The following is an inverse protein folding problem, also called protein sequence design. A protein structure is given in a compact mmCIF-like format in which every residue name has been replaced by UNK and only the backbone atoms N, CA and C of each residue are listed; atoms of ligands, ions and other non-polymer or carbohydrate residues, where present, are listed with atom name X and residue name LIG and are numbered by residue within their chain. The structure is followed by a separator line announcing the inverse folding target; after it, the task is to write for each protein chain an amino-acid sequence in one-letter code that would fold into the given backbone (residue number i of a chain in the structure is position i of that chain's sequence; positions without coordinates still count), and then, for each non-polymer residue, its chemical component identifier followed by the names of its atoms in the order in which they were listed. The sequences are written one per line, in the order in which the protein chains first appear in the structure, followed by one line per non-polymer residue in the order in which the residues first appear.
data_IF_642336239860
#
_entry.id   IF_642336239860
#
_cell.length_a   1.000
_cell.length_b   1.000
_cell.length_c   1.000
_cell.angle_alpha   90.00
_cell.angle_beta   90.00
_cell.angle_gamma   90.00
#
_symmetry.space_group_name_H-M   'P 1'
#
loop_
_entity.id
_entity.type
_entity.pdbx_description
1 polymer ?
#
# COMPACT_ATOMS: atom_id res chain seq x y z
N UNK A 1 -32.05 -12.77 -17.24
CA UNK A 1 -30.71 -12.84 -17.12
C UNK A 1 -30.16 -11.71 -17.54
N UNK A 2 -28.96 -11.26 -16.85
CA UNK A 2 -27.98 -10.00 -16.83
C UNK A 2 -28.10 -8.79 -15.55
N UNK A 3 -27.58 -8.95 -14.70
CA UNK A 3 -26.76 -8.01 -14.23
C UNK A 3 -27.29 -6.73 -13.34
N UNK A 4 -27.40 -6.24 -12.21
CA UNK A 4 -27.45 -5.32 -11.62
C UNK A 4 -26.46 -3.97 -11.40
N UNK A 5 -26.77 -2.65 -11.77
CA UNK A 5 -25.84 -1.96 -12.11
C UNK A 5 -25.23 -1.86 -10.42
N UNK A 6 -23.43 -1.89 -11.08
CA UNK A 6 -22.89 -1.94 -9.28
C UNK A 6 -23.10 -0.22 -9.46
N UNK A 7 -22.87 0.18 -8.01
CA UNK A 7 -22.60 2.01 -7.72
C UNK A 7 -21.54 2.79 -7.99
N UNK A 8 -21.34 3.47 -8.90
CA UNK A 8 -20.35 4.38 -9.38
C UNK A 8 -19.92 5.06 -7.53
N UNK A 9 -18.59 4.53 -7.07
CA UNK A 9 -18.14 5.45 -5.77
C UNK A 9 -17.55 6.48 -6.91
N UNK A 10 -17.54 7.92 -6.00
CA UNK A 10 -17.27 9.05 -6.11
C UNK A 10 -15.52 9.24 -6.29
N UNK A 11 -15.31 9.33 -7.57
CA UNK A 11 -13.23 9.12 -7.89
C UNK A 11 -12.82 10.11 -6.90
N UNK A 12 -13.46 11.32 -6.25
CA UNK A 12 -12.96 12.48 -5.65
C UNK A 12 -12.50 12.10 -4.32
N UNK A 13 -12.71 10.64 -4.03
CA UNK A 13 -13.13 10.33 -2.52
C UNK A 13 -11.52 9.47 -1.71
N UNK A 14 -10.46 9.11 -2.99
CA UNK A 14 -9.27 8.65 -3.14
C UNK A 14 -8.41 9.04 -2.92
N UNK A 15 -8.37 10.35 -3.32
CA UNK A 15 -6.80 10.99 -3.27
C UNK A 15 -6.83 11.86 -1.78
N UNK A 16 -5.68 11.26 -0.76
CA UNK A 16 -5.02 12.07 0.26
C UNK A 16 -4.39 12.95 0.19
N UNK A 17 -4.40 14.41 0.13
CA UNK A 17 -3.13 14.93 0.07
C UNK A 17 -2.09 15.13 -0.88
N UNK A 18 -2.12 16.21 -1.71
CA UNK A 18 -0.89 16.82 -2.70
C UNK A 18 0.26 17.03 -2.03
N UNK A 19 1.37 16.91 -2.58
CA UNK A 19 2.81 17.74 -3.11
C UNK A 19 3.76 17.76 -2.29
N UNK A 20 3.82 17.54 -0.34
CA UNK A 20 4.52 17.93 0.11
C UNK A 20 5.89 16.82 1.04
N UNK A 21 5.32 15.64 0.20
CA UNK A 21 5.57 14.15 0.92
C UNK A 21 7.13 13.62 1.13
N UNK A 22 8.08 13.77 -0.31
CA UNK A 22 8.75 13.04 -0.73
C UNK A 22 10.03 12.93 0.09
N UNK A 23 10.20 14.34 1.12
CA UNK A 23 11.65 14.79 1.47
C UNK A 23 11.82 14.52 2.87
N UNK A 24 10.38 14.97 3.69
CA UNK A 24 10.25 14.43 5.22
C UNK A 24 10.45 13.24 5.78
N UNK A 25 9.86 12.18 4.98
CA UNK A 25 9.87 10.59 5.05
C UNK A 25 11.29 9.71 4.91
N UNK A 26 11.68 9.65 3.97
CA UNK A 26 12.66 9.34 3.66
C UNK A 26 13.75 9.72 5.12
N UNK A 27 13.37 10.82 5.72
CA UNK A 27 14.67 10.45 7.12
C UNK A 27 14.42 9.65 7.98
N UNK A 28 13.44 9.50 8.09
CA UNK A 28 12.85 8.55 9.56
C UNK A 28 13.26 7.50 9.18
N UNK A 29 12.66 6.63 7.90
CA UNK A 29 13.29 4.99 7.53
C UNK A 29 14.75 4.91 7.35
N UNK A 30 15.31 5.77 6.65
CA UNK A 30 16.41 5.85 6.29
C UNK A 30 17.96 5.48 7.41
N UNK A 31 17.20 6.32 8.27
CA UNK A 31 18.86 5.86 9.87
C UNK A 31 18.28 4.82 10.28
N UNK A 32 17.80 4.07 10.16
CA UNK A 32 17.22 3.04 11.05
C UNK A 32 17.97 1.46 9.90
N UNK A 33 19.07 1.41 10.29
CA UNK A 33 19.90 -0.30 10.01
C UNK A 33 19.20 -1.69 10.10
N UNK A 34 18.00 -1.89 9.38
CA UNK A 34 17.02 -3.29 9.46
C UNK A 34 17.48 -4.04 7.74
N UNK A 35 17.66 -5.14 7.89
CA UNK A 35 18.31 -5.87 6.77
C UNK A 35 17.86 -7.15 6.68
N UNK A 36 16.59 -7.50 6.80
CA UNK A 36 15.66 -8.76 7.04
C UNK A 36 14.65 -8.92 6.11
N UNK A 37 14.70 -10.06 5.44
CA UNK A 37 13.81 -10.42 3.98
C UNK A 37 12.16 -10.46 4.44
N UNK A 38 11.15 -10.43 4.27
CA UNK A 38 9.67 -10.55 4.61
C UNK A 38 9.40 -11.76 4.95
N UNK A 39 9.66 -12.29 6.64
CA UNK A 39 9.15 -13.26 7.00
C UNK A 39 7.75 -13.28 7.25
N UNK A 40 6.55 -14.21 7.21
CA UNK A 40 5.70 -14.12 7.52
C UNK A 40 5.42 -14.33 9.11
N UNK A 41 5.21 -13.19 10.04
CA UNK A 41 4.59 -13.27 11.07
C UNK A 41 2.88 -13.54 11.34
N UNK A 42 2.87 -14.69 11.82
CA UNK A 42 1.61 -15.18 12.08
C UNK A 42 1.39 -14.88 13.89
N UNK A 43 0.51 -13.92 14.28
CA UNK A 43 0.05 -13.65 15.21
C UNK A 43 -1.68 -13.64 16.17
N UNK A 44 -1.29 -13.87 17.14
CA UNK A 44 -2.71 -14.69 17.83
C UNK A 44 -3.71 -13.37 18.29
N UNK A 45 -4.58 -14.22 18.52
CA UNK A 45 -5.78 -13.45 19.37
C UNK A 45 -5.90 -13.27 20.57
N UNK A 46 -6.72 -12.01 21.00
CA UNK A 46 -6.45 -11.89 22.09
C UNK A 46 -7.77 -10.52 22.28
N UNK A 47 -8.95 -10.71 23.33
CA UNK A 47 -10.19 -10.27 22.98
C UNK A 47 -10.14 -9.20 24.63
N UNK A 48 -9.87 -7.92 24.65
CA UNK A 48 -10.11 -6.96 25.78
C UNK A 48 -11.02 -6.05 25.26
N UNK A 49 -12.17 -5.42 25.64
CA UNK A 49 -13.19 -4.52 25.18
C UNK A 49 -12.68 -2.96 25.23
N UNK A 50 -11.29 -2.36 26.02
CA UNK A 50 -11.75 -1.28 26.03
C UNK A 50 -9.92 -0.74 25.36
N UNK A 51 -9.04 -1.16 24.26
CA UNK A 51 -7.92 -0.93 23.70
C UNK A 51 -8.71 -0.03 22.04
N UNK A 52 -8.29 1.07 22.06
CA UNK A 52 -8.31 1.78 20.53
C UNK A 52 -7.63 1.04 19.55
N UNK A 53 -8.63 0.28 18.60
CA UNK A 53 -8.39 -0.74 17.28
C UNK A 53 -7.87 0.26 16.30
N UNK A 54 -6.42 0.99 16.37
CA UNK A 54 -5.76 1.05 15.55
C UNK A 54 -4.47 0.12 14.75
N UNK A 55 -4.26 -1.06 15.61
CA UNK A 55 -3.41 -1.91 15.15
C UNK A 55 -3.43 -3.22 14.45
N UNK A 56 -4.10 -2.92 13.63
CA UNK A 56 -4.22 -4.74 13.24
C UNK A 56 -4.96 -4.72 11.49
N UNK A 57 -5.09 -3.54 11.48
CA UNK A 57 -5.74 -3.74 9.87
C UNK A 57 -4.31 -2.83 8.53
N UNK A 58 -4.16 -3.64 7.72
CA UNK A 58 -3.64 -3.36 6.47
C UNK A 58 -4.78 -2.53 5.52
N UNK A 59 -4.00 -1.43 5.30
CA UNK A 59 -4.55 0.09 4.57
C UNK A 59 -3.98 0.18 3.39
N UNK A 60 -4.76 0.31 2.45
CA UNK A 60 -4.23 0.92 1.33
C UNK A 60 -4.90 2.41 0.53
N UNK A 61 -3.78 2.93 -0.01
CA UNK A 61 -4.52 4.11 -0.90
C UNK A 61 -3.68 4.72 -1.81
N UNK A 62 -4.26 6.09 -2.80
CA UNK A 62 -3.38 6.31 -4.02
C UNK A 62 -2.98 7.68 -3.07
N UNK A 63 -1.57 7.52 -3.18
CA UNK A 63 -0.57 8.55 -2.66
C UNK A 63 -0.32 9.82 -3.87
N UNK A 64 -0.58 9.33 -5.21
CA UNK A 64 -0.35 10.86 -5.94
C UNK A 64 -1.95 11.40 -6.19
N UNK A 65 -1.70 12.70 -6.63
CA UNK A 65 -3.06 13.34 -7.42
C UNK A 65 -3.58 12.74 -8.24
N UNK A 66 -5.16 12.78 -8.11
CA UNK A 66 -5.95 12.65 -9.18
C UNK A 66 -5.72 13.21 -10.54
N UNK A 67 -6.04 12.13 -11.82
CA UNK A 67 -5.60 12.63 -13.31
C UNK A 67 -4.93 11.67 -13.72
N UNK A 68 -4.11 12.56 -15.04
CA UNK A 68 -3.19 11.83 -15.77
C UNK A 68 -2.20 12.34 -15.31
N UNK A 69 -0.81 11.01 -15.25
CA UNK A 69 0.36 11.62 -14.77
C UNK A 69 1.29 10.71 -15.33
N UNK A 70 2.56 11.33 -15.09
CA UNK A 70 3.54 9.54 -15.64
C UNK A 70 3.60 8.64 -14.80
N UNK A 71 3.52 8.77 -13.44
CA UNK A 71 4.01 8.11 -12.38
C UNK A 71 2.02 8.15 -11.66
N UNK A 72 1.92 6.98 -10.79
CA UNK A 72 0.51 6.62 -9.97
C UNK A 72 1.72 6.30 -8.76
N UNK A 73 1.16 6.18 -7.15
CA UNK A 73 1.96 5.61 -6.79
C UNK A 73 0.41 4.88 -5.81
N UNK A 74 0.74 3.96 -5.35
CA UNK A 74 -0.54 2.86 -4.70
C UNK A 74 0.58 3.00 -3.07
N UNK A 75 0.22 3.28 -1.99
CA UNK A 75 0.54 2.93 -0.83
C UNK A 75 0.10 2.16 -0.11
N UNK A 76 0.40 1.14 0.64
CA UNK A 76 0.18 -0.09 1.19
C UNK A 76 0.76 0.21 2.64
N UNK A 77 -0.63 -0.05 3.57
CA UNK A 77 0.42 0.00 5.47
C UNK A 77 0.06 -0.92 6.40
N UNK A 78 0.61 -1.64 6.91
CA UNK A 78 -0.08 -2.69 8.24
C UNK A 78 0.85 -4.11 8.02
N UNK A 79 0.20 -4.40 8.79
CA UNK A 79 0.99 -6.04 8.90
C UNK A 79 1.03 -7.17 7.95
N UNK A 80 0.14 -6.83 6.53
CA UNK A 80 0.14 -7.61 5.87
C UNK A 80 1.06 -6.83 4.31
N UNK A 81 1.29 -5.49 4.48
CA UNK A 81 1.57 -4.91 3.55
C UNK A 81 2.70 -5.13 2.36
N UNK A 82 3.58 -6.03 3.47
CA UNK A 82 4.81 -6.88 2.57
C UNK A 82 4.10 -8.30 1.97
N UNK A 83 3.29 -8.76 2.61
CA UNK A 83 2.49 -9.74 1.79
C UNK A 83 1.38 -9.53 0.59
N UNK A 84 0.90 -8.65 0.73
CA UNK A 84 0.40 -8.02 -0.59
C UNK A 84 1.37 -7.28 -1.60
N UNK A 85 2.59 -7.06 -1.20
CA UNK A 85 3.00 -6.31 -2.17
C UNK A 85 3.94 -7.63 -3.14
N UNK A 86 4.04 -8.67 -2.00
CA UNK A 86 4.69 -9.81 -2.66
C UNK A 86 3.55 -10.73 -3.65
N UNK A 87 2.39 -10.70 -3.51
CA UNK A 87 1.52 -11.47 -3.91
C UNK A 87 1.29 -10.72 -5.69
N UNK A 88 1.38 -9.14 -5.48
CA UNK A 88 1.27 -8.16 -6.35
C UNK A 88 2.40 -8.40 -7.58
N UNK A 89 3.74 -8.32 -7.06
CA UNK A 89 4.99 -8.65 -7.92
C UNK A 89 5.46 -9.87 -8.20
N UNK A 90 4.47 -11.10 -7.70
CA UNK A 90 4.87 -12.31 -7.72
C UNK A 90 6.58 -12.51 -7.00
N UNK A 91 6.69 -11.90 -6.66
CA UNK A 91 8.57 -12.24 -6.37
C UNK A 91 8.57 -11.40 -4.90
N UNK A 92 9.77 -11.81 -4.44
CA UNK A 92 10.35 -11.74 -2.48
C UNK A 92 10.54 -9.91 -2.93
N UNK A 93 10.03 -8.87 -1.22
CA UNK A 93 10.41 -7.75 -0.90
C UNK A 93 11.47 -7.97 -0.21
N UNK A 94 12.72 -6.83 -0.80
CA UNK A 94 13.89 -6.62 0.51
C UNK A 94 13.57 -5.29 0.86
N UNK A 95 13.57 -5.00 2.22
CA UNK A 95 13.47 -3.67 2.51
C UNK A 95 14.73 -2.31 1.95
N UNK A 96 14.21 -1.53 1.54
CA UNK A 96 15.09 -0.77 1.31
C UNK A 96 15.91 -0.72 -0.31
N UNK A 97 15.14 -1.74 -1.13
CA UNK A 97 15.55 -2.28 -2.09
C UNK A 97 14.41 -1.91 -3.61
N UNK A 98 14.76 -0.79 -3.97
CA UNK A 98 13.40 -0.67 -4.91
C UNK A 98 13.63 -2.12 -6.53
N UNK A 99 13.07 -2.66 -6.77
CA UNK A 99 12.39 -3.62 -7.85
C UNK A 99 11.82 -2.94 -9.08
N UNK A 100 12.13 -3.24 -10.23
CA UNK A 100 11.62 -3.03 -11.08
C UNK A 100 10.92 -4.62 -11.76
N UNK A 101 9.02 -4.07 -11.63
CA UNK A 101 8.31 -5.65 -11.39
C UNK A 101 7.17 -5.30 -12.60
N UNK A 102 6.79 -6.42 -12.56
CA UNK A 102 5.77 -6.83 -13.24
C UNK A 102 4.75 -6.69 -12.11
N UNK A 103 3.40 -5.88 -12.16
CA UNK A 103 2.32 -6.12 -11.32
C UNK A 103 1.02 -6.91 -11.35
N UNK A 104 0.26 -7.49 -10.75
CA UNK A 104 -0.14 -8.41 -11.27
C UNK A 104 -1.53 -8.50 -10.63
N UNK A 105 -2.63 -9.03 -11.24
CA UNK A 105 -3.96 -9.39 -10.03
C UNK A 105 -4.40 -10.88 -9.64
N UNK A 106 -4.98 -11.47 -8.95
CA UNK A 106 -4.75 -12.90 -8.52
C UNK A 106 -5.01 -13.87 -9.45
N UNK A 107 -5.24 -13.67 -10.68
CA UNK A 107 -5.35 -14.48 -11.34
C UNK A 107 -3.90 -14.57 -12.78
N UNK A 108 -2.86 -13.91 -11.99
CA UNK A 108 -1.67 -13.57 -13.07
C UNK A 108 -1.89 -12.94 -14.54
N UNK A 109 -3.18 -12.33 -14.28
CA UNK A 109 -3.00 -11.36 -15.11
C UNK A 109 -2.32 -9.81 -15.27
N UNK A 110 -1.29 -9.25 -16.06
CA UNK A 110 -0.31 -8.26 -16.00
C UNK A 110 -1.47 -7.35 -16.06
N UNK A 111 -1.06 -6.19 -14.99
CA UNK A 111 -2.05 -4.87 -14.93
C UNK A 111 -1.09 -3.82 -15.27
N UNK A 112 0.26 -3.94 -14.93
CA UNK A 112 1.44 -2.85 -14.77
C UNK A 112 2.57 -3.33 -14.69
N UNK A 113 3.66 -2.50 -15.31
CA UNK A 113 5.14 -3.00 -14.90
C UNK A 113 5.45 -1.38 -14.26
N UNK A 114 6.41 -1.21 -12.90
CA UNK A 114 6.81 -0.62 -12.65
C UNK A 114 7.50 -0.85 -11.98
N UNK A 115 7.72 0.40 -10.36
CA UNK A 115 8.71 0.60 -9.65
C UNK A 115 7.96 -0.12 -8.06
N UNK A 116 9.00 -1.14 -7.48
CA UNK A 116 7.96 -1.47 -5.92
C UNK A 116 8.99 -1.35 -5.08
N UNK A 117 8.95 -0.55 -3.92
CA UNK A 117 9.65 -0.36 -2.62
C UNK A 117 9.05 -0.74 -1.20
N UNK A 118 9.71 -1.95 -0.60
CA UNK A 118 8.94 -2.21 0.49
C UNK A 118 10.11 -1.49 1.73
N UNK A 119 9.34 -0.88 2.64
CA UNK A 119 9.89 -0.13 3.98
C UNK A 119 9.10 -0.75 5.18
N UNK A 120 10.64 -1.71 5.91
CA UNK A 120 10.03 -2.43 6.88
C UNK A 120 10.15 -1.51 8.03
N UNK A 121 9.08 -1.52 9.24
CA UNK A 121 9.18 -0.66 10.36
C UNK A 121 10.55 -0.82 10.93
N UNK A 122 11.13 0.21 11.97
CA UNK A 122 11.80 -0.45 12.92
C UNK A 122 11.17 -1.28 13.67
N UNK A 123 11.68 -2.36 14.60
CA UNK A 123 10.71 -3.57 15.55
C UNK A 123 10.02 -3.03 16.61
N UNK A 124 10.41 -1.69 16.99
CA UNK A 124 9.86 -0.92 18.09
C UNK A 124 9.04 0.30 17.94
N UNK A 125 8.67 0.37 17.08
CA UNK A 125 8.12 1.61 16.20
C UNK A 125 6.90 1.68 16.15
N UNK A 126 5.94 2.60 16.40
CA UNK A 126 4.43 2.70 16.37
C UNK A 126 4.61 2.83 14.51
N UNK A 127 4.96 2.92 13.56
CA UNK A 127 4.93 3.39 12.53
C UNK A 127 4.72 1.78 11.56
N UNK A 128 4.63 1.28 11.13
CA UNK A 128 3.78 0.32 10.23
C UNK A 128 5.12 0.28 9.27
N UNK A 129 4.92 -1.29 8.88
CA UNK A 129 5.64 -1.61 7.49
C UNK A 129 4.76 -1.17 6.62
N UNK A 130 5.66 -1.18 5.44
CA UNK A 130 5.10 0.36 3.89
C UNK A 130 5.41 -0.73 3.08
N UNK A 131 4.30 -0.92 1.83
CA UNK A 131 5.00 -1.19 0.49
C UNK A 131 4.61 -0.11 -0.68
N UNK A 132 5.27 0.72 -1.51
CA UNK A 132 5.12 1.69 -2.33
C UNK A 132 4.81 1.13 -3.85
N UNK A 133 3.99 0.87 -4.74
CA UNK A 133 3.82 0.40 -6.27
C UNK A 133 3.68 1.50 -6.75
N UNK A 134 5.00 1.81 -7.41
CA UNK A 134 4.71 3.04 -8.27
C UNK A 134 4.61 2.40 -10.05
N UNK A 135 3.12 2.77 -10.44
CA UNK A 135 2.87 2.43 -11.90
C UNK A 135 2.99 3.05 -12.82
N UNK A 136 2.46 3.25 -13.69
CA UNK A 136 1.96 4.42 -15.07
C UNK A 136 0.82 5.33 -14.45
N UNK A 137 0.95 6.74 -14.85
CA UNK A 137 -0.08 7.79 -13.71
C UNK A 137 -1.49 7.54 -14.65
N UNK A 138 -2.26 6.84 -15.35
CA UNK A 138 -3.44 6.29 -15.89
C UNK A 138 -4.03 5.96 -15.02
N UNK A 139 -5.36 6.35 -14.79
CA UNK A 139 -6.49 6.13 -14.00
C UNK A 139 -7.07 5.09 -13.92
N UNK A 140 -6.88 4.67 -15.19
CA UNK A 140 -7.31 2.91 -14.98
C UNK A 140 -6.02 2.10 -14.54
N UNK A 141 -4.74 2.21 -14.36
CA UNK A 141 -4.16 1.45 -13.93
C UNK A 141 -3.77 1.70 -12.68
N UNK A 142 -3.62 3.25 -11.93
CA UNK A 142 -4.18 3.27 -10.36
C UNK A 142 -5.07 2.85 -9.88
N UNK A 143 -6.39 2.44 -10.49
CA UNK A 143 -7.58 2.36 -9.84
C UNK A 143 -7.53 0.37 -9.72
N UNK A 144 -6.78 -0.01 -10.59
CA UNK A 144 -6.61 -1.37 -10.60
C UNK A 144 -5.75 -2.13 -9.58
N UNK A 145 -4.62 -1.44 -9.78
CA UNK A 145 -3.50 -1.63 -8.96
C UNK A 145 -3.88 -1.56 -7.27
N UNK A 146 -5.01 -0.14 -7.45
CA UNK A 146 -5.46 -0.16 -5.61
C UNK A 146 -6.75 -1.01 -5.52
N UNK A 147 -7.59 -1.32 -6.43
CA UNK A 147 -8.64 -2.46 -6.16
C UNK A 147 -7.50 -4.53 -5.85
N UNK A 148 -6.41 -4.32 -6.61
CA UNK A 148 -5.57 -5.68 -6.72
C UNK A 148 -4.90 -5.68 -5.28
N UNK A 149 -4.73 -4.47 -4.30
CA UNK A 149 -4.47 -4.57 -3.44
C UNK A 149 -5.63 -4.54 -2.14
N UNK A 150 -6.80 -4.60 -2.22
CA UNK A 150 -8.06 -4.02 -1.67
C UNK A 150 -8.67 -5.80 -1.57
N UNK A 151 -8.93 -6.69 -2.76
CA UNK A 151 -8.84 -8.10 -3.14
C UNK A 151 -8.47 -8.64 -2.26
N UNK A 152 -7.17 -8.77 -1.97
CA UNK A 152 -5.83 -9.14 -1.01
C UNK A 152 -6.01 -9.19 0.37
N UNK A 153 -6.94 -8.18 0.55
CA UNK A 153 -7.20 -7.93 2.04
C UNK A 153 -6.98 -6.53 2.58
N UNK A 154 -6.14 -5.74 2.06
CA UNK A 154 -5.91 -4.35 2.12
C UNK A 154 -7.46 -3.73 2.40
N UNK A 155 -7.56 -2.64 3.79
CA UNK A 155 -9.38 -2.14 3.48
C UNK A 155 -8.42 -0.81 2.97
N UNK A 156 -9.66 0.16 2.22
CA UNK A 156 -9.45 1.21 1.68
C UNK A 156 -9.12 2.34 3.08
N UNK A 157 -7.85 2.99 2.72
CA UNK A 157 -7.71 3.86 3.88
C UNK A 157 -8.65 5.49 3.95
N UNK A 158 -9.08 5.39 4.84
CA UNK A 158 -9.44 6.66 5.49
C UNK A 158 -8.45 7.90 5.36
N UNK A 159 -9.08 8.96 5.23
CA UNK A 159 -8.20 10.33 5.32
C UNK A 159 -7.52 10.32 6.78
N UNK A 160 -8.32 9.94 7.78
CA UNK A 160 -7.19 9.67 9.14
C UNK A 160 -6.45 8.81 9.18
N UNK A 161 -6.42 7.63 8.53
CA UNK A 161 -5.52 6.31 8.60
C UNK A 161 -4.16 6.27 8.60
N UNK A 162 -3.39 7.18 7.74
CA UNK A 162 -2.05 8.08 7.98
C UNK A 162 -1.87 9.37 8.88
N UNK A 163 -0.85 8.86 9.71
CA UNK A 163 -0.53 9.82 10.35
C UNK A 163 -0.11 11.12 9.02
N UNK A 164 -0.30 12.48 10.16
CA UNK A 164 0.24 13.43 9.05
C UNK A 164 2.07 13.70 8.75
N UNK A 165 2.24 13.56 7.28
CA UNK A 165 3.49 13.48 7.25
C UNK A 165 4.03 11.90 6.84
N UNK A 166 3.26 10.98 6.81
CA UNK A 166 2.81 9.66 5.92
C UNK A 166 2.58 9.46 5.01
N UNK A 167 1.56 10.38 4.42
CA UNK A 167 1.27 10.92 2.97
C UNK A 167 2.46 11.30 1.95
#
# INVERSE_FOLDING_TARGET
MFLPFLPLVPADSYCIGCATIFYRWATIYYQSPNRERCNLVSGRRGNDPTNLQLDVDTIAAIATPNGRGGVSIIRISGPQACTIGEHITQGGLTPRRPLYVNSRIRKGTLIDEGLTLFLKAPALSPVKDVVELHGHGGVVITHLLLQACLDLGARLARPESFPKGLF
#
